data_IF_660044586753
#
_entry.id   IF_660044586753
#
_cell.length_a   1.000
_cell.length_b   1.000
_cell.length_c   1.000
_cell.angle_alpha   90.00
_cell.angle_beta   90.00
_cell.angle_gamma   90.00
#
_symmetry.space_group_name_H-M   'P 1'
#
loop_
_entity.id
_entity.type
_entity.pdbx_description
1 polymer ?
#
# COMPACT_ATOMS: atom_id res chain seq x y z
N UNK A 1 -22.44 8.98 10.43
CA UNK A 1 -21.10 8.97 9.81
C UNK A 1 -21.09 8.04 8.96
N UNK A 2 -20.40 7.70 7.39
CA UNK A 2 -20.68 6.00 6.36
C UNK A 2 -19.32 6.53 6.52
N UNK A 3 -18.21 5.82 6.46
CA UNK A 3 -17.07 5.11 6.37
C UNK A 3 -16.72 5.61 4.70
N UNK A 4 -15.69 6.98 4.46
CA UNK A 4 -15.21 7.48 3.16
C UNK A 4 -13.99 6.49 2.64
N UNK A 5 -13.18 5.86 3.53
CA UNK A 5 -11.83 5.16 2.85
C UNK A 5 -12.10 3.92 3.57
N UNK A 6 -11.33 2.74 2.65
CA UNK A 6 -10.97 1.47 2.89
C UNK A 6 -10.22 1.22 4.05
N UNK A 7 -9.66 2.16 4.38
CA UNK A 7 -8.67 1.75 5.39
C UNK A 7 -9.39 2.13 7.12
N UNK A 8 -10.84 2.44 7.14
CA UNK A 8 -11.34 2.41 8.18
C UNK A 8 -12.13 1.24 8.43
N UNK A 9 -11.82 0.67 9.04
CA UNK A 9 -12.01 -0.87 9.65
C UNK A 9 -12.84 -0.88 11.30
N UNK A 10 -13.70 0.26 11.73
CA UNK A 10 -14.38 0.35 12.60
C UNK A 10 -15.45 0.47 12.62
N UNK A 11 -16.18 0.03 13.68
CA UNK A 11 -17.80 0.06 13.02
C UNK A 11 -18.06 1.39 13.31
N UNK A 12 -18.83 2.06 12.56
CA UNK A 12 -19.24 3.80 12.62
C UNK A 12 -20.63 3.38 13.43
N UNK A 13 -20.70 4.38 14.51
CA UNK A 13 -21.55 4.84 15.38
C UNK A 13 -22.11 6.29 15.77
N UNK A 14 -23.41 6.38 16.45
CA UNK A 14 -23.65 7.58 16.95
C UNK A 14 -23.95 7.52 18.64
N UNK A 15 -23.54 8.99 19.25
CA UNK A 15 -23.78 8.64 20.46
C UNK A 15 -24.68 9.29 21.36
N UNK A 16 -26.09 8.92 21.56
CA UNK A 16 -26.49 9.33 22.52
C UNK A 16 -26.09 9.72 24.09
N UNK A 17 -26.19 11.21 24.54
CA UNK A 17 -26.20 11.22 25.81
C UNK A 17 -27.20 11.60 26.61
N UNK A 18 -27.64 11.48 27.37
CA UNK A 18 -28.29 11.52 28.28
C UNK A 18 -27.86 12.39 29.87
N UNK A 19 -28.13 13.44 30.06
CA UNK A 19 -27.49 14.66 31.00
C UNK A 19 -28.49 14.81 31.94
N UNK A 20 -28.12 14.17 33.21
CA UNK A 20 -28.94 13.67 34.11
C UNK A 20 -28.13 15.69 34.99
N UNK A 21 -28.74 15.04 36.75
CA UNK A 21 -28.51 16.68 37.25
C UNK A 21 -27.18 16.73 37.32
N UNK A 22 -26.89 17.87 38.09
CA UNK A 22 -25.04 18.45 37.95
C UNK A 22 -24.70 17.35 39.15
N UNK A 23 -23.59 17.00 38.72
CA UNK A 23 -23.22 15.55 39.79
C UNK A 23 -22.91 14.24 39.12
N UNK A 24 -24.20 14.10 38.43
CA UNK A 24 -24.39 12.70 37.83
C UNK A 24 -23.58 12.43 36.43
N UNK A 25 -22.94 11.39 36.43
CA UNK A 25 -22.55 10.57 35.51
C UNK A 25 -23.27 10.37 34.07
N UNK A 26 -23.03 11.31 32.78
CA UNK A 26 -23.78 11.23 31.70
C UNK A 26 -24.37 9.63 31.45
N UNK A 27 -25.23 9.57 31.18
CA UNK A 27 -25.33 7.95 30.36
C UNK A 27 -25.36 8.01 28.99
N UNK A 28 -24.48 6.88 28.30
CA UNK A 28 -23.83 7.39 26.70
C UNK A 28 -24.35 5.92 26.46
N UNK A 29 -25.49 6.02 25.04
CA UNK A 29 -25.81 4.71 24.14
C UNK A 29 -25.46 4.99 23.03
N UNK A 30 -24.72 3.84 22.68
CA UNK A 30 -24.01 3.85 21.20
C UNK A 30 -25.15 3.32 20.33
N UNK A 31 -25.79 3.99 19.00
CA UNK A 31 -26.40 3.05 17.82
C UNK A 31 -24.86 2.99 16.69
N UNK A 32 -25.06 1.66 16.60
CA UNK A 32 -24.25 1.51 14.97
C UNK A 32 -25.09 1.78 13.81
N UNK A 33 -24.52 2.34 13.16
CA UNK A 33 -24.52 2.93 11.60
C UNK A 33 -24.53 2.12 10.81
N UNK A 34 -25.76 1.30 10.46
CA UNK A 34 -25.24 0.04 9.06
C UNK A 34 -25.20 1.13 7.34
N UNK A 35 -23.81 0.37 6.79
CA UNK A 35 -23.69 0.85 5.29
C UNK A 35 -24.52 0.09 5.06
N UNK A 36 -25.63 0.81 4.07
CA UNK A 36 -25.95 0.17 2.74
C UNK A 36 -24.98 -0.55 1.80
N UNK A 37 -24.00 0.02 1.95
CA UNK A 37 -23.11 -0.20 0.62
C UNK A 37 -21.38 -0.24 1.24
N UNK A 38 -21.07 -1.24 1.87
CA UNK A 38 -20.04 -1.40 2.71
C UNK A 38 -18.90 -1.51 1.87
N UNK A 39 -18.06 -0.98 2.53
CA UNK A 39 -16.38 -1.08 1.30
C UNK A 39 -15.69 -1.71 1.66
N UNK A 40 -15.56 -2.83 0.42
CA UNK A 40 -15.17 -4.31 0.85
C UNK A 40 -13.68 -4.42 0.26
N UNK A 41 -12.82 -4.95 1.13
CA UNK A 41 -11.25 -5.42 0.57
C UNK A 41 -11.69 -6.87 0.28
N UNK A 42 -10.86 -7.10 -1.17
CA UNK A 42 -10.69 -8.91 -1.11
C UNK A 42 -9.02 -8.70 -1.92
N UNK A 43 -8.60 -9.39 -1.20
CA UNK A 43 -8.95 -10.83 0.12
C UNK A 43 -9.09 -9.74 1.05
N UNK A 44 -9.94 -10.53 2.20
CA UNK A 44 -10.36 -9.43 3.33
C UNK A 44 -8.74 -9.16 4.14
N UNK A 45 -8.38 -10.37 4.01
CA UNK A 45 -6.78 -10.18 5.22
C UNK A 45 -5.66 -11.09 3.68
N UNK A 46 -4.66 -9.72 3.77
CA UNK A 46 -3.30 -9.78 3.59
C UNK A 46 -3.34 -9.56 1.55
N UNK A 47 -2.75 -9.94 1.42
CA UNK A 47 -2.29 -9.90 -0.18
C UNK A 47 -2.87 -11.01 -1.28
N UNK A 48 -3.37 -10.77 -2.49
CA UNK A 48 -3.39 -12.36 -3.68
C UNK A 48 -2.54 -11.62 -4.52
N UNK A 49 -2.31 -12.71 -5.39
CA UNK A 49 -2.21 -12.38 -7.03
C UNK A 49 -2.97 -12.05 -7.53
N UNK A 50 -2.78 -11.23 -8.86
CA UNK A 50 -3.61 -10.73 -9.42
C UNK A 50 -4.49 -12.03 -10.20
N UNK A 51 -4.29 -12.80 -10.19
CA UNK A 51 -5.15 -14.44 -10.57
C UNK A 51 -6.24 -14.22 -9.57
N UNK A 52 -5.95 -14.59 -8.38
CA UNK A 52 -6.62 -14.92 -7.28
C UNK A 52 -7.69 -13.87 -6.79
N UNK A 53 -7.08 -12.40 -7.24
CA UNK A 53 -7.95 -11.13 -6.73
C UNK A 53 -9.10 -11.12 -8.14
N UNK A 54 -8.76 -11.68 -9.30
CA UNK A 54 -9.79 -11.62 -10.16
C UNK A 54 -10.82 -12.78 -9.77
N UNK A 55 -10.66 -13.86 -9.16
CA UNK A 55 -11.31 -15.11 -8.94
C UNK A 55 -12.53 -14.66 -7.91
N UNK A 56 -11.75 -14.18 -6.97
CA UNK A 56 -12.15 -13.39 -5.77
C UNK A 56 -13.78 -12.15 -5.69
N UNK A 57 -13.37 -11.38 -6.82
CA UNK A 57 -13.76 -10.33 -7.07
C UNK A 57 -15.42 -11.24 -8.42
N UNK A 58 -14.82 -12.16 -9.10
CA UNK A 58 -15.73 -13.06 -9.66
C UNK A 58 -16.73 -14.01 -8.70
N UNK A 59 -16.11 -14.31 -7.66
CA UNK A 59 -17.36 -15.32 -6.88
C UNK A 59 -18.02 -14.46 -5.89
N UNK A 60 -17.46 -13.05 -5.57
CA UNK A 60 -17.91 -11.98 -4.98
C UNK A 60 -19.45 -12.07 -5.59
N UNK A 61 -20.48 -11.53 -4.65
CA UNK A 61 -22.21 -12.16 -4.84
C UNK A 61 -22.67 -11.20 -5.64
N UNK A 62 -23.30 -11.10 -6.65
CA UNK A 62 -24.08 -10.58 -7.06
C UNK A 62 -24.99 -9.49 -6.71
N UNK A 63 -25.24 -10.35 -5.63
CA UNK A 63 -26.58 -9.34 -4.75
C UNK A 63 -26.32 -8.24 -3.65
N UNK A 64 -24.88 -8.42 -3.67
CA UNK A 64 -24.46 -7.40 -2.34
C UNK A 64 -24.06 -6.04 -2.62
N UNK A 65 -24.50 -5.30 -2.58
CA UNK A 65 -24.15 -3.80 -2.80
C UNK A 65 -23.12 -3.52 -2.33
N UNK A 66 -22.14 -2.92 -2.82
CA UNK A 66 -20.65 -3.05 -1.84
C UNK A 66 -19.53 -2.13 -2.79
N UNK A 67 -18.90 -1.20 -2.33
CA UNK A 67 -17.66 -0.74 -3.14
C UNK A 67 -16.45 -1.86 -2.77
N UNK A 68 -15.70 -2.56 -3.97
CA UNK A 68 -14.67 -3.09 -3.88
C UNK A 68 -13.24 -2.28 -4.09
N UNK A 69 -12.54 -3.11 -3.33
CA UNK A 69 -11.00 -2.57 -3.75
C UNK A 69 -10.28 -3.85 -3.68
N UNK A 70 -9.58 -4.15 -4.61
CA UNK A 70 -8.30 -5.53 -4.58
C UNK A 70 -7.06 -5.19 -4.00
N UNK A 71 -6.65 -6.09 -3.26
CA UNK A 71 -5.48 -6.44 -2.50
C UNK A 71 -4.46 -6.93 -3.43
N UNK A 72 -3.58 -6.61 -4.45
CA UNK A 72 -2.97 -7.21 -4.92
C UNK A 72 -1.51 -7.48 -5.03
N UNK A 73 -0.27 -8.49 -4.60
CA UNK A 73 1.06 -9.11 -4.53
C UNK A 73 1.49 -8.82 -5.99
N UNK A 74 2.54 -7.63 -6.34
CA UNK A 74 2.99 -7.89 -7.41
C UNK A 74 4.83 -7.70 -7.20
N UNK A 75 4.70 -8.46 -8.78
CA UNK A 75 6.61 -8.57 -8.33
C UNK A 75 7.14 -7.85 -9.26
N UNK A 76 6.57 -7.18 -10.66
CA UNK A 76 6.92 -5.76 -11.12
C UNK A 76 6.33 -4.97 -11.14
N UNK A 77 4.78 -4.96 -11.97
CA UNK A 77 4.04 -4.34 -12.53
C UNK A 77 2.32 -5.10 -12.35
N UNK A 78 1.11 -4.63 -12.33
CA UNK A 78 -0.05 -4.94 -13.10
C UNK A 78 0.26 -4.89 -14.28
N UNK A 79 -0.83 -5.75 -14.80
CA UNK A 79 -1.05 -5.88 -16.61
C UNK A 79 -1.39 -4.11 -16.55
N UNK A 80 -1.69 -3.64 -17.72
CA UNK A 80 -2.17 -2.58 -18.34
C UNK A 80 -3.29 -2.37 -18.16
N UNK A 81 -3.86 -3.58 -18.51
CA UNK A 81 -5.47 -3.38 -19.02
C UNK A 81 -6.47 -4.28 -17.19
N UNK A 82 -5.36 -3.69 -16.31
CA UNK A 82 -5.98 -4.68 -14.77
C UNK A 82 -7.20 -3.98 -14.33
N UNK A 83 -7.60 -2.32 -14.41
CA UNK A 83 -8.59 -1.94 -14.18
C UNK A 83 -10.00 -2.19 -14.83
N UNK A 84 -9.39 -2.35 -15.73
CA UNK A 84 -10.60 -2.82 -17.28
C UNK A 84 -11.11 -3.82 -17.01
N UNK A 85 -10.04 -4.70 -16.80
CA UNK A 85 -10.86 -6.05 -16.82
C UNK A 85 -11.11 -6.47 -14.71
N UNK A 86 -10.89 -5.78 -14.24
CA UNK A 86 -11.55 -6.34 -12.93
C UNK A 86 -12.99 -5.00 -12.90
N UNK A 87 -13.25 -3.96 -13.54
CA UNK A 87 -14.16 -3.48 -13.77
C UNK A 87 -15.27 -4.56 -14.31
N UNK A 88 -15.05 -4.93 -16.05
CA UNK A 88 -15.32 -5.69 -16.50
C UNK A 88 -16.21 -7.20 -15.44
N UNK A 89 -15.25 -7.71 -14.61
CA UNK A 89 -16.07 -8.62 -13.70
C UNK A 89 -17.04 -8.11 -12.79
N UNK A 90 -17.22 -6.71 -12.37
CA UNK A 90 -17.86 -6.72 -11.51
C UNK A 90 -19.81 -6.22 -12.16
N UNK A 91 -19.32 -6.08 -13.96
CA UNK A 91 -20.70 -5.92 -14.63
C UNK A 91 -21.61 -6.87 -14.11
N UNK A 92 -22.70 -6.19 -14.07
CA UNK A 92 -23.93 -7.14 -13.84
C UNK A 92 -23.95 -7.32 -12.75
N UNK A 93 -23.36 -6.98 -11.52
CA UNK A 93 -23.49 -6.98 -10.06
C UNK A 93 -23.73 -5.89 -9.61
N UNK A 94 -24.31 -6.54 -8.08
CA UNK A 94 -24.75 -4.95 -7.72
C UNK A 94 -23.45 -4.15 -6.65
N UNK A 95 -22.29 -5.25 -6.94
CA UNK A 95 -20.89 -3.94 -6.23
C UNK A 95 -20.54 -3.03 -7.13
N UNK A 96 -19.72 -2.68 -6.72
CA UNK A 96 -19.04 -1.46 -7.93
C UNK A 96 -17.58 -1.57 -7.30
N UNK A 97 -16.57 -2.27 -8.33
CA UNK A 97 -15.07 -1.92 -8.14
C UNK A 97 -14.59 -0.81 -8.53
N UNK A 98 -14.01 -0.24 -7.47
CA UNK A 98 -13.08 0.96 -7.14
C UNK A 98 -11.66 0.92 -7.33
N UNK A 99 -11.22 0.33 -6.88
CA UNK A 99 -9.54 0.28 -7.47
C UNK A 99 -9.08 -0.75 -6.96
N UNK A 100 -7.46 -0.70 -7.12
CA UNK A 100 -6.13 -1.92 -6.95
C UNK A 100 -5.36 -1.03 -5.89
N UNK A 101 -5.16 -1.97 -5.04
CA UNK A 101 -4.13 -1.28 -4.03
C UNK A 101 -3.12 -2.46 -4.25
N UNK A 102 -2.17 -2.03 -5.30
CA UNK A 102 -1.12 -2.85 -5.38
C UNK A 102 0.56 -3.07 -4.16
N UNK A 103 0.73 -3.71 -4.22
CA UNK A 103 2.04 -3.39 -2.89
C UNK A 103 2.98 -4.93 -3.59
N UNK A 104 4.58 -4.15 -3.67
CA UNK A 104 5.21 -4.98 -4.27
C UNK A 104 5.68 -6.00 -2.99
N UNK A 105 5.60 -7.44 -3.46
CA UNK A 105 6.36 -8.34 -2.49
C UNK A 105 7.63 -7.74 -1.74
N UNK A 106 7.54 -7.98 -0.26
CA UNK A 106 8.42 -7.64 0.32
C UNK A 106 9.50 -8.80 0.01
N UNK A 107 10.66 -8.10 -0.41
CA UNK A 107 11.68 -9.02 -0.42
C UNK A 107 12.06 -9.09 1.30
N UNK A 108 12.71 -10.27 1.65
CA UNK A 108 12.25 -11.13 2.76
C UNK A 108 13.84 -9.83 3.24
N UNK A 109 13.54 -9.23 3.89
CA UNK A 109 14.45 -8.63 4.72
C UNK A 109 15.94 -9.21 5.35
N UNK A 110 15.93 -10.59 5.35
CA UNK A 110 16.94 -10.97 5.62
C UNK A 110 17.99 -11.40 4.94
N UNK A 111 18.25 -10.42 4.28
CA UNK A 111 19.48 -10.30 3.47
C UNK A 111 20.22 -8.50 3.40
N UNK A 112 19.07 -7.56 3.43
CA UNK A 112 19.26 -6.04 3.98
C UNK A 112 19.91 -6.03 4.98
N UNK A 113 21.33 -5.95 4.76
CA UNK A 113 22.04 -5.49 6.45
C UNK A 113 21.38 -3.81 6.78
N UNK A 114 20.43 -3.87 7.49
CA UNK A 114 20.07 -2.18 7.93
C UNK A 114 21.17 -1.52 8.53
N UNK A 115 21.64 -0.56 7.91
CA UNK A 115 22.68 0.01 8.33
C UNK A 115 21.92 1.19 9.36
N UNK A 116 22.83 1.85 10.75
CA UNK A 116 22.00 2.82 11.05
C UNK A 116 22.71 3.63 10.41
N UNK A 117 21.47 5.06 10.57
CA UNK A 117 22.33 6.29 10.08
C UNK A 117 23.56 6.85 10.48
N UNK A 118 24.30 6.20 11.50
CA UNK A 118 25.53 6.59 11.43
C UNK A 118 26.47 5.81 10.61
N UNK A 119 26.26 4.57 10.75
CA UNK A 119 27.27 3.51 9.82
C UNK A 119 26.67 3.89 7.99
N UNK A 120 25.61 4.59 8.13
CA UNK A 120 25.37 4.93 6.10
C UNK A 120 26.10 6.39 6.24
N UNK A 121 26.54 7.06 7.11
CA UNK A 121 27.24 8.63 7.17
C UNK A 121 28.83 8.29 7.14
N UNK A 122 28.95 6.83 7.47
CA UNK A 122 30.68 6.94 7.69
C UNK A 122 31.02 5.58 6.51
N UNK A 123 30.02 4.97 5.57
CA UNK A 123 30.30 4.35 4.72
C UNK A 123 30.49 5.53 3.27
N UNK A 124 31.54 4.49 2.35
CA UNK A 124 31.93 5.38 1.16
C UNK A 124 30.39 5.43 0.20
N UNK A 125 30.18 6.68 -0.66
CA UNK A 125 29.30 6.59 -1.38
C UNK A 125 29.16 5.22 -2.40
N UNK A 126 30.34 4.45 -2.84
CA UNK A 126 30.56 4.13 -3.84
C UNK A 126 30.10 2.89 -3.23
N UNK A 127 30.27 2.24 -2.13
CA UNK A 127 29.86 0.89 -1.48
C UNK A 127 28.29 0.72 -1.19
N UNK A 128 27.71 2.50 -0.87
CA UNK A 128 26.55 2.47 -1.09
C UNK A 128 26.00 2.05 -2.55
N UNK A 129 26.40 2.56 -3.22
CA UNK A 129 25.76 2.51 -4.48
C UNK A 129 26.15 0.95 -5.64
N UNK A 130 27.14 0.26 -4.81
CA UNK A 130 27.46 -1.12 -4.92
C UNK A 130 26.32 -2.27 -4.76
N UNK A 131 26.01 -1.78 -3.14
CA UNK A 131 24.81 -2.87 -2.83
C UNK A 131 23.61 -2.08 -3.27
N UNK A 132 23.38 -1.06 -3.53
CA UNK A 132 22.27 -0.63 -4.31
C UNK A 132 21.84 -1.34 -5.59
N UNK A 133 22.69 -1.65 -6.54
CA UNK A 133 22.92 -2.05 -7.81
C UNK A 133 22.89 -4.08 -7.43
N UNK A 134 23.55 -4.59 -6.52
CA UNK A 134 23.13 -5.78 -6.04
C UNK A 134 21.88 -6.01 -5.60
N UNK A 135 21.25 -5.53 -4.64
CA UNK A 135 19.67 -5.26 -4.58
C UNK A 135 19.04 -5.53 -5.64
N UNK A 136 19.24 -4.27 -6.59
CA UNK A 136 17.86 -4.35 -7.59
C UNK A 136 18.67 -5.23 -8.75
N UNK A 137 19.56 -6.20 -8.18
CA UNK A 137 19.98 -7.34 -9.46
C UNK A 137 21.07 -6.70 -10.73
N UNK A 138 21.51 -6.04 -10.66
CA UNK A 138 22.05 -4.94 -11.24
C UNK A 138 23.90 -5.22 -11.52
N UNK A 139 24.08 -5.46 -12.36
CA UNK A 139 25.43 -5.84 -12.50
C UNK A 139 26.44 -4.39 -12.25
N UNK A 140 27.41 -4.13 -11.18
CA UNK A 140 28.05 -3.20 -10.87
C UNK A 140 29.68 -3.48 -10.99
N UNK A 141 29.78 -3.44 -12.64
CA UNK A 141 31.05 -3.69 -13.37
C UNK A 141 32.41 -2.14 -13.01
N UNK A 142 33.16 -2.93 -13.85
CA UNK A 142 33.87 -1.29 -13.80
C UNK A 142 34.10 -0.18 -14.48
N UNK A 143 33.35 -0.07 -15.81
CA UNK A 143 33.15 1.00 -16.01
C UNK A 143 31.93 1.44 -15.93
N UNK A 144 31.15 0.87 -14.86
CA UNK A 144 29.94 1.54 -14.12
C UNK A 144 30.80 2.54 -12.91
N UNK A 145 31.71 2.00 -12.13
CA UNK A 145 32.09 2.09 -11.50
C UNK A 145 33.11 3.20 -11.40
N UNK A 146 33.77 3.54 -12.59
CA UNK A 146 34.34 4.63 -13.17
C UNK A 146 33.50 5.70 -13.85
N UNK A 147 32.22 5.22 -14.03
CA UNK A 147 30.81 6.43 -14.06
C UNK A 147 31.21 6.74 -12.81
N UNK A 148 30.57 6.32 -12.13
CA UNK A 148 30.37 6.74 -10.58
C UNK A 148 30.99 7.48 -10.23
N UNK A 149 32.59 7.08 -10.33
CA UNK A 149 33.07 8.24 -9.87
C UNK A 149 33.76 9.15 -10.43
N UNK A 150 33.75 9.31 -11.46
CA UNK A 150 33.94 10.62 -12.72
C UNK A 150 32.57 11.30 -12.28
N UNK A 151 31.55 11.20 -11.65
CA UNK A 151 30.02 12.20 -11.33
C UNK A 151 30.66 12.27 -9.63
N UNK A 152 30.69 11.54 -8.96
CA UNK A 152 31.28 11.68 -7.38
C UNK A 152 31.90 12.92 -7.47
N UNK A 153 33.43 13.31 -8.17
CA UNK A 153 34.36 14.03 -8.66
C UNK A 153 33.56 15.60 -8.93
N UNK A 154 32.98 15.38 -10.41
CA UNK A 154 31.89 16.65 -10.43
C UNK A 154 31.41 16.97 -9.33
N UNK A 155 30.30 16.52 -8.94
CA UNK A 155 29.07 17.09 -7.94
C UNK A 155 30.22 17.75 -6.46
N UNK A 156 31.85 17.21 -6.64
CA UNK A 156 32.70 17.58 -5.21
C UNK A 156 33.36 18.78 -5.66
N UNK A 157 33.53 18.49 -6.79
CA UNK A 157 34.00 20.25 -7.33
C UNK A 157 32.93 21.09 -7.23
N UNK A 158 31.74 20.92 -7.59
CA UNK A 158 30.79 21.96 -7.63
C UNK A 158 30.37 22.44 -6.02
N UNK A 159 30.45 21.44 -5.62
CA UNK A 159 30.26 21.82 -3.68
C UNK A 159 31.22 22.85 -3.32
N UNK A 160 32.55 22.83 -3.92
CA UNK A 160 33.89 23.69 -3.09
C UNK A 160 33.76 25.38 -3.77
N UNK A 161 32.80 25.46 -4.82
CA UNK A 161 33.06 26.49 -5.66
C UNK A 161 31.43 27.59 -5.09
N UNK A 162 30.83 26.95 -4.49
CA UNK A 162 30.17 27.55 -3.69
C UNK A 162 30.19 28.12 -2.38
#
# INVERSE_FOLDING_TARGET
PLPVSFDENFTHSVSIVEIGQHGETPAVKEIEIQNPHPLVTLPTDGLATWEEAKELLSKFPDDIPAYIRLNVEIEDFLPVEANAEAASLAEGKQCRFCCINAKRKAVRQDDVQVLTVQEFQEEKPIEIARRYAEYEGISFDEEMQTMFNEVMDMVTEESRND
#
